data_IF_627175868906
#
_entry.id   IF_627175868906
#
_cell.length_a   1.000
_cell.length_b   1.000
_cell.length_c   1.000
_cell.angle_alpha   90.00
_cell.angle_beta   90.00
_cell.angle_gamma   90.00
#
_symmetry.space_group_name_H-M   'P 1'
#
loop_
_entity.id
_entity.type
_entity.pdbx_description
1 polymer ?
#
# COMPACT_ATOMS: atom_id res chain seq x y z
N UNK A 1 -13.23 -8.28 14.14
CA UNK A 1 -12.46 -7.13 13.35
C UNK A 1 -11.03 -6.90 13.55
N UNK A 2 -10.28 -6.79 12.26
CA UNK A 2 -9.26 -6.65 12.45
C UNK A 2 -8.77 -5.31 12.74
N UNK A 3 -7.73 -4.85 13.71
CA UNK A 3 -7.04 -3.89 13.93
C UNK A 3 -6.34 -3.13 12.68
N UNK A 4 -6.44 -3.61 11.52
CA UNK A 4 -6.12 -3.23 9.88
C UNK A 4 -6.54 -4.19 8.85
N UNK A 5 -7.14 -3.36 7.81
CA UNK A 5 -7.32 -4.29 6.74
C UNK A 5 -6.57 -3.41 5.02
N UNK A 6 -5.35 -4.38 4.95
CA UNK A 6 -5.24 -3.99 3.58
C UNK A 6 -5.82 -3.82 2.39
N UNK A 7 -6.15 -3.11 1.23
CA UNK A 7 -6.55 -3.32 -0.06
C UNK A 7 -5.74 -2.81 -0.82
N UNK A 8 -5.66 -3.88 -1.58
CA UNK A 8 -4.88 -3.44 -2.88
C UNK A 8 -5.83 -3.06 -4.00
N UNK A 9 -5.73 -1.94 -4.81
CA UNK A 9 -7.10 -1.62 -5.63
C UNK A 9 -7.15 -1.90 -6.56
N UNK A 10 -8.21 -2.37 -7.28
CA UNK A 10 -7.97 -3.01 -8.70
C UNK A 10 -8.63 -1.92 -9.33
N UNK A 11 -7.27 -1.62 -10.55
CA UNK A 11 -7.81 -0.87 -11.65
C UNK A 11 -7.99 -0.96 -13.02
N UNK A 12 -7.02 -2.54 -12.97
CA UNK A 12 -6.63 -2.71 -14.58
C UNK A 12 -6.88 -2.74 -15.59
N UNK A 13 -8.27 -2.86 -15.60
CA UNK A 13 -9.48 -2.52 -16.62
C UNK A 13 -9.26 -0.76 -17.18
N UNK A 14 -9.15 -0.34 -16.18
CA UNK A 14 -9.34 1.55 -16.72
C UNK A 14 -7.89 1.61 -17.13
N UNK A 15 -6.80 0.63 -16.62
CA UNK A 15 -5.56 1.63 -17.57
C UNK A 15 -4.99 0.51 -18.56
N UNK A 16 -5.41 -0.68 -18.86
CA UNK A 16 -4.62 -1.18 -19.56
C UNK A 16 -5.84 -2.12 -20.98
N UNK A 17 -6.92 -1.72 -20.46
CA UNK A 17 -8.45 -1.62 -21.21
C UNK A 17 -8.45 -3.55 -21.78
N UNK A 18 -8.96 -3.70 -22.66
CA UNK A 18 -8.76 -5.46 -23.04
C UNK A 18 -7.17 -5.94 -23.15
N UNK A 19 -6.12 -5.08 -23.03
CA UNK A 19 -5.18 -5.85 -23.23
C UNK A 19 -5.13 -6.40 -21.73
N UNK A 20 -5.85 -6.09 -20.74
CA UNK A 20 -5.60 -6.17 -19.37
C UNK A 20 -5.90 -7.96 -18.95
N UNK A 21 -6.91 -8.18 -19.85
CA UNK A 21 -7.28 -9.39 -19.43
C UNK A 21 -6.56 -10.80 -19.81
N UNK A 22 -5.13 -10.18 -20.84
CA UNK A 22 -4.93 -11.18 -21.89
C UNK A 22 -3.32 -10.77 -21.72
N UNK A 23 -2.40 -9.76 -21.35
CA UNK A 23 -1.28 -9.89 -21.35
C UNK A 23 -1.20 -9.34 -19.88
N UNK A 24 -1.25 -8.51 -19.09
CA UNK A 24 -0.81 -7.94 -17.81
C UNK A 24 -0.39 -9.31 -16.79
N UNK A 25 0.30 -9.04 -16.20
CA UNK A 25 0.46 -10.23 -15.16
C UNK A 25 -0.48 -9.56 -13.86
N UNK A 26 -0.88 -10.59 -12.79
CA UNK A 26 -1.51 -10.10 -11.67
C UNK A 26 -0.38 -10.63 -10.93
N UNK A 27 -0.05 -10.04 -9.89
CA UNK A 27 0.90 -10.32 -9.20
C UNK A 27 0.43 -9.82 -7.59
N UNK A 28 1.09 -10.43 -6.46
CA UNK A 28 0.47 -10.49 -5.43
C UNK A 28 0.86 -9.04 -4.91
N UNK A 29 0.69 -8.41 -4.00
CA UNK A 29 0.47 -6.95 -3.44
C UNK A 29 1.62 -7.20 -2.36
N UNK A 30 2.95 -7.11 -2.94
CA UNK A 30 4.19 -7.50 -1.83
C UNK A 30 4.25 -6.14 -0.70
N UNK A 31 3.75 -5.47 -0.85
CA UNK A 31 3.99 -4.31 0.05
C UNK A 31 2.77 -4.09 1.11
N UNK A 32 1.43 -4.50 1.06
CA UNK A 32 0.53 -5.51 1.62
C UNK A 32 0.85 -6.29 2.34
N UNK A 33 1.36 -7.63 1.88
CA UNK A 33 2.14 -8.26 2.57
C UNK A 33 2.95 -8.50 3.69
N UNK A 34 3.81 -7.36 3.04
CA UNK A 34 5.30 -6.79 4.20
C UNK A 34 4.66 -5.83 5.26
N UNK A 35 3.77 -5.26 5.20
CA UNK A 35 3.06 -4.61 6.23
C UNK A 35 2.12 -5.43 7.14
N UNK A 36 1.00 -5.90 6.75
CA UNK A 36 0.70 -7.21 7.33
C UNK A 36 1.51 -7.73 7.89
N UNK A 37 2.20 -8.47 7.81
CA UNK A 37 3.45 -9.35 8.59
C UNK A 37 3.91 -8.45 9.66
N UNK A 38 4.83 -7.49 9.54
CA UNK A 38 5.12 -6.63 10.07
C UNK A 38 3.87 -6.21 11.05
N UNK A 39 2.92 -5.53 11.31
CA UNK A 39 1.42 -5.26 12.19
C UNK A 39 1.19 -6.98 12.92
N UNK A 40 1.43 -7.95 12.24
CA UNK A 40 1.43 -9.24 13.05
C UNK A 40 2.08 -9.46 13.80
N UNK A 41 4.01 -9.06 13.68
CA UNK A 41 5.05 -9.25 14.44
C UNK A 41 5.13 -8.66 15.71
N UNK A 42 4.12 -7.48 15.76
CA UNK A 42 3.89 -6.36 16.87
C UNK A 42 2.10 -6.99 17.44
N UNK A 43 1.67 -7.84 17.70
CA UNK A 43 0.53 -8.55 17.87
C UNK A 43 -0.78 -7.96 17.68
N UNK A 44 -0.80 -7.25 16.56
CA UNK A 44 -2.30 -6.60 15.93
C UNK A 44 -2.61 -7.62 14.28
N UNK A 45 -4.10 -7.66 14.56
CA UNK A 45 -4.78 -8.34 13.80
C UNK A 45 -4.23 -7.99 12.38
N UNK A 46 -4.39 -8.08 11.50
CA UNK A 46 -4.32 -7.84 10.02
C UNK A 46 -4.94 -8.51 8.87
N UNK A 47 -5.88 -8.03 7.72
CA UNK A 47 -6.10 -9.02 6.81
C UNK A 47 -5.96 -8.15 6.09
N UNK A 48 -6.12 -9.22 4.36
CA UNK A 48 -5.32 -8.38 3.25
C UNK A 48 -6.86 -8.62 1.96
N UNK A 49 -7.26 -7.61 1.53
CA UNK A 49 -8.27 -7.84 0.59
C UNK A 49 -7.57 -7.43 -1.06
N UNK A 50 -7.31 -8.32 -2.05
CA UNK A 50 -6.69 -8.00 -3.03
C UNK A 50 -7.80 -7.58 -4.21
N UNK A 51 -8.55 -7.23 -4.17
CA UNK A 51 -9.03 -6.42 -5.02
C UNK A 51 -9.34 -6.63 -6.41
N UNK A 52 -7.70 -6.14 -6.76
CA UNK A 52 -7.30 -6.28 -8.20
C UNK A 52 -7.39 -7.80 -8.54
N UNK A 53 -6.16 -8.76 -7.95
CA UNK A 53 -6.39 -10.03 -8.09
C UNK A 53 -7.37 -10.83 -8.37
N UNK A 54 -8.53 -10.74 -7.72
CA UNK A 54 -9.97 -11.00 -7.15
C UNK A 54 -10.92 -10.08 -8.69
N UNK A 55 -10.64 -9.22 -8.56
CA UNK A 55 -12.01 -8.39 -9.27
C UNK A 55 -13.04 -8.41 -9.27
N UNK A 56 -12.88 -7.87 -7.98
CA UNK A 56 -14.67 -7.81 -7.27
C UNK A 56 -14.42 -6.08 -7.39
N UNK A 57 -16.44 -6.54 -7.88
CA UNK A 57 -17.02 -5.27 -7.65
C UNK A 57 -16.96 -4.29 -6.38
N UNK A 58 -17.25 -3.42 -6.90
CA UNK A 58 -17.70 -2.21 -5.38
C UNK A 58 -18.73 -2.77 -4.35
N UNK A 59 -19.57 -3.39 -4.76
CA UNK A 59 -20.35 -4.26 -3.76
C UNK A 59 -20.48 -5.50 -3.02
N UNK A 60 -19.47 -6.23 -3.43
CA UNK A 60 -18.90 -7.65 -3.31
C UNK A 60 -17.63 -6.95 -2.09
N UNK A 61 -16.81 -5.85 -2.39
CA UNK A 61 -15.94 -4.83 -1.66
C UNK A 61 -16.77 -4.52 -0.13
N UNK A 62 -17.74 -3.83 -0.59
CA UNK A 62 -18.74 -3.74 0.53
C UNK A 62 -19.36 -4.24 1.63
N UNK A 63 -19.78 -5.55 0.77
CA UNK A 63 -20.64 -6.67 1.46
C UNK A 63 -19.05 -6.88 2.64
N UNK A 64 -17.82 -6.99 2.03
CA UNK A 64 -16.81 -8.24 2.65
C UNK A 64 -16.42 -6.68 3.91
N UNK A 65 -16.41 -5.69 3.28
CA UNK A 65 -15.79 -4.59 4.48
C UNK A 65 -16.97 -4.53 6.26
N UNK A 66 -18.74 -4.67 5.28
CA UNK A 66 -19.28 -4.65 6.34
C UNK A 66 -19.35 -6.21 7.34
N UNK A 67 -18.74 -7.06 6.95
CA UNK A 67 -18.46 -8.49 8.10
C UNK A 67 -17.50 -8.65 8.50
N UNK A 68 -16.14 -8.10 8.13
CA UNK A 68 -14.90 -7.58 8.88
C UNK A 68 -14.93 -6.42 10.01
N UNK A 69 -15.54 -5.17 9.72
CA UNK A 69 -15.33 -3.84 10.14
C UNK A 69 -14.03 -3.12 11.00
N UNK A 70 -13.12 -3.39 9.88
CA UNK A 70 -11.65 -3.16 10.38
C UNK A 70 -11.50 -1.67 11.20
N UNK A 71 -10.88 -1.78 12.04
CA UNK A 71 -10.55 -0.57 12.51
C UNK A 71 -9.88 0.78 11.97
N UNK A 72 -9.08 0.06 10.97
CA UNK A 72 -7.91 0.97 9.70
C UNK A 72 -8.65 0.38 8.58
N UNK A 73 -8.85 1.17 7.30
CA UNK A 73 -8.48 0.41 6.00
C UNK A 73 -7.68 1.39 5.06
N UNK A 74 -6.96 0.68 5.03
CA UNK A 74 -5.32 1.35 4.48
C UNK A 74 -5.41 0.48 3.30
N UNK A 75 -5.22 1.68 2.01
CA UNK A 75 -5.24 1.70 0.80
C UNK A 75 -3.56 1.29 0.30
N UNK A 76 -3.57 0.54 -0.63
CA UNK A 76 -2.00 0.14 -0.44
C UNK A 76 -1.49 0.36 -2.14
N UNK A 77 -1.00 1.33 -2.20
CA UNK A 77 -0.95 2.03 -3.83
C UNK A 77 0.73 2.05 -4.27
N UNK A 78 1.20 0.96 -4.70
CA UNK A 78 2.15 0.60 -4.99
C UNK A 78 2.04 -0.09 -6.43
N UNK A 79 3.46 0.39 -7.00
CA UNK A 79 3.45 -0.86 -8.81
C UNK A 79 4.24 -1.19 -8.76
N UNK A 80 4.56 -2.23 -9.72
CA UNK A 80 5.92 -3.24 -9.59
C UNK A 80 7.27 -2.50 -9.77
N UNK A 81 6.89 -1.28 -10.52
CA UNK A 81 8.29 -0.16 -10.69
C UNK A 81 7.69 0.76 -9.83
N UNK A 82 8.78 1.74 -9.18
CA UNK A 82 8.64 2.88 -8.26
C UNK A 82 7.82 4.15 -9.19
N UNK A 83 8.17 3.98 -10.50
CA UNK A 83 7.65 5.37 -11.15
C UNK A 83 6.11 4.73 -11.97
N UNK A 84 5.72 3.44 -11.48
CA UNK A 84 4.05 3.51 -11.84
C UNK A 84 2.93 3.38 -10.54
N UNK A 85 3.80 3.64 -9.26
CA UNK A 85 2.91 3.96 -8.38
C UNK A 85 1.39 4.57 -8.63
N UNK A 86 1.43 5.77 -9.16
CA UNK A 86 0.56 6.64 -9.97
C UNK A 86 -0.81 6.01 -10.06
N UNK A 87 -0.39 4.72 -10.98
CA UNK A 87 -1.56 4.24 -12.14
C UNK A 87 -2.84 3.65 -10.74
N UNK A 88 -2.21 3.14 -10.03
CA UNK A 88 -3.16 2.27 -8.94
C UNK A 88 -4.44 3.67 -8.28
N UNK A 89 -4.19 4.77 -8.59
CA UNK A 89 -4.77 5.78 -7.70
C UNK A 89 -6.51 5.91 -7.98
N UNK A 90 -6.47 5.53 -9.18
CA UNK A 90 -7.97 6.09 -10.08
C UNK A 90 -8.80 4.80 -9.39
N UNK A 91 -8.39 3.49 -8.85
CA UNK A 91 -8.76 2.46 -8.27
C UNK A 91 -9.15 2.61 -6.52
N UNK A 92 -7.76 3.29 -6.31
CA UNK A 92 -8.16 3.27 -4.66
C UNK A 92 -8.77 4.82 -4.72
N UNK A 93 -9.02 6.01 -5.22
CA UNK A 93 -10.29 6.77 -5.34
C UNK A 93 -11.60 6.26 -5.42
N UNK A 94 -11.91 5.12 -6.15
CA UNK A 94 -12.89 4.77 -6.32
C UNK A 94 -13.29 4.04 -5.55
N UNK A 95 -12.84 3.14 -4.93
CA UNK A 95 -12.60 2.66 -3.82
C UNK A 95 -12.63 2.96 -2.38
N UNK A 96 -12.21 4.48 -1.95
CA UNK A 96 -12.67 5.07 -1.06
C UNK A 96 -13.56 5.93 -0.93
N UNK A 97 -14.14 6.42 -2.31
CA UNK A 97 -15.66 6.97 -2.28
C UNK A 97 -16.77 6.10 -2.03
N UNK A 98 -16.82 4.48 -2.39
CA UNK A 98 -17.48 3.73 -2.64
C UNK A 98 -17.43 3.23 -1.16
N UNK A 99 -16.38 3.29 -0.16
CA UNK A 99 -16.51 3.26 1.16
C UNK A 99 -16.98 4.33 2.03
N UNK A 100 -17.14 5.50 1.55
CA UNK A 100 -17.67 6.50 2.34
C UNK A 100 -19.29 6.57 2.42
N UNK A 101 -19.61 6.59 0.98
CA UNK A 101 -20.60 6.15 0.73
C UNK A 101 -21.87 5.24 1.28
N UNK A 102 -21.32 3.71 1.57
CA UNK A 102 -21.50 2.81 2.29
C UNK A 102 -21.78 2.71 3.47
N UNK A 103 -20.56 2.91 4.41
CA UNK A 103 -19.85 2.25 5.45
C UNK A 103 -19.41 3.40 6.39
N UNK A 104 -20.48 4.26 7.06
CA UNK A 104 -20.23 5.33 8.02
C UNK A 104 -19.11 5.34 9.20
N UNK A 105 -18.64 6.34 9.46
CA UNK A 105 -16.92 5.94 10.36
C UNK A 105 -16.39 5.04 9.70
N UNK A 106 -16.32 5.07 8.46
CA UNK A 106 -15.22 4.21 8.03
C UNK A 106 -14.03 5.01 8.16
N UNK A 107 -12.55 4.77 8.47
CA UNK A 107 -10.87 5.43 8.28
C UNK A 107 -10.32 4.63 7.69
N UNK A 108 -10.01 5.68 6.31
CA UNK A 108 -9.26 5.04 5.20
C UNK A 108 -8.09 5.72 5.65
N UNK A 109 -6.74 5.36 5.58
CA UNK A 109 -5.64 5.68 4.81
C UNK A 109 -4.65 5.19 3.95
N UNK A 110 -4.00 5.95 3.30
CA UNK A 110 -3.75 6.10 1.96
C UNK A 110 -2.08 5.64 2.05
N UNK A 111 -1.61 4.60 1.19
CA UNK A 111 0.06 4.60 1.71
C UNK A 111 0.35 4.17 0.43
N UNK A 112 1.66 4.44 -0.53
CA UNK A 112 2.06 4.37 -1.75
C UNK A 112 2.59 5.19 -2.29
N UNK A 113 3.73 4.68 -3.61
CA UNK A 113 4.76 6.30 -4.59
C UNK A 113 4.15 7.30 -4.61
N UNK A 114 2.70 7.52 -4.71
CA UNK A 114 1.77 8.59 -5.43
C UNK A 114 1.93 9.44 -4.01
N UNK A 115 1.42 8.94 -2.98
CA UNK A 115 1.39 10.03 -1.75
C UNK A 115 2.39 10.31 -1.10
N UNK A 116 3.80 9.41 -1.32
CA UNK A 116 4.78 9.76 -0.65
C UNK A 116 5.33 10.78 -1.46
N UNK A 117 5.39 10.60 -2.78
CA UNK A 117 5.42 12.33 -3.85
C UNK A 117 5.23 13.62 -3.39
N UNK A 118 3.78 13.30 -3.09
CA UNK A 118 2.95 14.32 -3.37
C UNK A 118 1.42 14.46 -2.09
N UNK A 119 2.55 14.37 -0.89
CA UNK A 119 1.58 14.08 0.58
C UNK A 119 0.52 15.15 0.52
N UNK A 120 0.80 16.52 0.42
CA UNK A 120 -0.77 17.44 0.50
C UNK A 120 -1.09 17.81 -0.47
N UNK A 121 -0.67 17.33 -1.91
CA UNK A 121 -1.26 17.49 -2.87
C UNK A 121 -2.50 16.19 -2.97
N UNK A 122 -2.01 15.12 -2.92
CA UNK A 122 -3.06 13.59 -2.62
C UNK A 122 -4.07 13.96 -1.90
N UNK A 123 -3.51 14.42 -0.44
CA UNK A 123 -5.01 14.63 -0.07
C UNK A 123 -5.64 15.79 -0.30
N UNK A 124 -5.56 16.72 -0.69
CA UNK A 124 -6.25 17.64 -1.12
C UNK A 124 -7.20 17.56 -2.15
N UNK A 125 -7.06 16.54 -3.23
CA UNK A 125 -7.20 15.96 -4.27
C UNK A 125 -8.25 14.85 -3.98
N UNK A 126 -7.82 14.10 -2.74
CA UNK A 126 -8.82 13.03 -2.36
C UNK A 126 -9.88 13.09 -1.34
N UNK A 127 -10.40 13.67 -1.47
CA UNK A 127 -11.79 13.86 -0.22
C UNK A 127 -11.88 13.02 0.59
N UNK A 128 -12.07 11.27 -0.03
CA UNK A 128 -12.49 10.26 0.53
C UNK A 128 -11.40 9.76 1.30
N UNK A 129 -10.14 10.26 1.37
CA UNK A 129 -9.36 9.41 2.18
C UNK A 129 -8.83 10.51 3.52
N UNK A 130 -8.85 9.47 4.81
CA UNK A 130 -8.94 10.43 6.35
C UNK A 130 -7.17 11.12 6.59
N UNK A 131 -6.29 10.57 5.78
CA UNK A 131 -5.07 10.50 5.65
C UNK A 131 -3.87 9.38 5.01
N UNK A 132 -2.80 10.25 5.13
CA UNK A 132 -1.82 8.74 4.37
C UNK A 132 -0.77 8.80 5.47
N UNK A 133 -0.17 7.76 4.50
CA UNK A 133 1.60 7.65 5.38
C UNK A 133 2.29 8.40 4.28
N UNK A 134 3.77 8.94 4.49
CA UNK A 134 4.98 9.19 3.89
C UNK A 134 5.88 8.00 3.94
N UNK A 135 6.65 8.03 3.56
CA UNK A 135 7.82 7.46 3.63
C UNK A 135 7.36 5.76 3.65
N UNK A 136 8.43 4.62 4.45
CA UNK A 136 7.53 3.40 4.22
C UNK A 136 6.48 3.31 4.90
N UNK A 137 6.14 3.94 5.63
CA UNK A 137 4.92 3.83 6.27
C UNK A 137 5.09 2.91 7.81
N UNK A 138 5.73 2.13 8.32
CA UNK A 138 5.76 0.69 8.90
C UNK A 138 6.08 1.18 10.43
N UNK A 139 6.90 2.04 10.59
CA UNK A 139 6.46 2.74 12.18
C UNK A 139 5.46 3.76 12.09
N UNK A 140 5.23 4.13 11.56
CA UNK A 140 3.98 5.08 11.87
C UNK A 140 2.66 4.20 11.40
N UNK A 141 2.63 3.43 10.53
CA UNK A 141 1.78 2.56 10.65
C UNK A 141 1.39 2.03 12.75
N UNK A 142 2.56 1.45 12.55
CA UNK A 142 2.40 0.81 14.34
C UNK A 142 2.35 1.73 15.08
N UNK A 143 2.71 3.31 15.34
CA UNK A 143 2.04 3.87 15.77
C UNK A 143 0.22 4.49 15.75
N UNK A 144 -0.05 4.48 14.54
CA UNK A 144 -1.33 4.88 14.55
C UNK A 144 -2.26 3.93 15.40
N UNK A 145 -2.12 2.32 14.95
CA UNK A 145 -2.80 1.00 15.76
C UNK A 145 -2.59 1.09 17.37
N UNK A 146 -1.09 1.91 17.23
CA UNK A 146 -1.13 1.92 19.28
C UNK A 146 -1.70 3.03 19.45
N UNK A 147 -2.80 4.04 18.64
CA UNK A 147 -3.47 4.81 19.17
C UNK A 147 -4.93 4.96 20.13
N UNK A 148 -5.60 4.89 20.76
CA UNK A 148 -6.61 4.48 21.24
C UNK A 148 -8.19 4.84 20.14
N UNK A 149 -7.99 6.22 19.69
CA UNK A 149 -8.45 6.47 18.22
C UNK A 149 -7.99 6.92 17.22
N UNK A 150 -8.25 7.17 16.26
CA UNK A 150 -8.09 7.46 15.00
C UNK A 150 -8.64 8.93 14.60
N UNK A 151 -8.64 9.80 15.53
CA UNK A 151 -9.35 10.72 15.32
C UNK A 151 -8.06 11.66 14.80
N UNK A 152 -8.35 13.44 14.15
CA UNK A 152 -7.54 14.37 14.19
C UNK A 152 -6.04 14.62 15.27
N UNK A 153 -7.25 14.46 16.58
CA UNK A 153 -6.33 15.25 17.87
C UNK A 153 -5.35 14.12 17.80
N UNK A 154 -5.55 12.96 17.58
CA UNK A 154 -4.46 11.77 18.11
C UNK A 154 -3.46 11.59 16.58
N UNK A 155 -3.51 12.22 15.53
CA UNK A 155 -3.21 11.74 14.34
C UNK A 155 -2.09 12.53 14.08
N UNK A 156 -2.25 13.80 14.45
CA UNK A 156 -2.34 15.68 14.20
C UNK A 156 -0.18 15.06 14.62
N UNK A 157 0.12 14.76 15.41
CA UNK A 157 1.41 13.93 16.52
C UNK A 157 2.13 12.83 16.24
N UNK A 158 1.74 12.34 15.46
CA UNK A 158 1.91 10.98 15.03
C UNK A 158 2.88 10.99 13.57
N UNK A 159 4.39 10.93 13.84
CA UNK A 159 5.06 11.81 12.65
C UNK A 159 5.02 10.18 11.39
N UNK A 160 5.47 10.62 10.32
CA UNK A 160 5.54 10.16 9.12
C UNK A 160 3.97 9.94 8.46
N UNK A 161 2.98 10.84 9.07
CA UNK A 161 1.22 10.71 8.30
C UNK A 161 1.49 12.39 7.47
N UNK A 162 0.68 12.43 7.11
CA UNK A 162 -0.11 13.92 6.25
C UNK A 162 -1.71 13.40 6.96
N UNK A 163 -2.20 14.66 6.91
CA UNK A 163 -3.45 14.65 7.70
C UNK A 163 -4.27 15.98 7.35
N UNK A 164 -5.93 15.61 7.60
CA UNK A 164 -6.54 16.85 7.64
C UNK A 164 -6.56 16.84 8.73
N UNK A 165 -6.97 18.08 8.99
CA UNK A 165 -6.90 18.86 10.56
C UNK A 165 -7.21 20.55 10.40
N UNK A 166 -8.69 21.02 10.44
CA UNK A 166 -9.22 21.78 10.65
C UNK A 166 -9.42 22.72 9.70
N UNK A 167 -9.80 21.25 8.59
CA UNK A 167 -9.99 21.50 7.02
C UNK A 167 -9.07 22.26 6.05
N UNK A 168 -7.49 22.43 7.15
CA UNK A 168 -6.53 21.98 6.11
C UNK A 168 -5.42 20.84 5.89
N UNK A 169 -4.68 20.88 4.75
CA UNK A 169 -3.85 19.75 4.63
C UNK A 169 -2.40 19.25 5.27
N UNK A 170 -2.02 18.85 6.62
CA UNK A 170 -1.02 19.17 6.88
C UNK A 170 -0.03 17.80 6.60
N UNK A 171 1.33 17.73 7.09
CA UNK A 171 2.47 17.09 7.01
C UNK A 171 3.14 16.63 8.36
N UNK A 172 3.37 15.82 9.14
CA UNK A 172 4.00 15.78 9.98
C UNK A 172 5.41 15.64 9.98
N UNK A 173 6.28 15.53 11.05
CA UNK A 173 7.79 14.84 10.87
C UNK A 173 7.79 13.94 9.56
N UNK A 174 8.68 13.75 9.10
CA UNK A 174 9.19 12.31 8.70
C UNK A 174 9.35 11.52 9.63
N UNK A 175 8.90 10.27 9.36
CA UNK A 175 9.21 8.79 10.36
C UNK A 175 10.32 8.39 9.67
N UNK A 176 10.87 7.38 10.46
CA UNK A 176 12.57 6.77 9.85
C UNK A 176 11.75 5.59 9.45
N UNK A 177 12.63 5.59 8.28
CA UNK A 177 12.35 4.01 7.61
C UNK A 177 13.08 2.85 8.08
N UNK A 178 12.78 1.46 8.43
CA UNK A 178 13.42 0.58 8.70
C UNK A 178 15.11 0.53 8.29
N UNK A 179 15.89 0.60 9.54
CA UNK A 179 16.96 0.44 9.38
C UNK A 179 17.51 -0.91 9.04
N UNK A 180 18.59 -1.58 8.65
CA UNK A 180 19.28 -2.72 8.09
C UNK A 180 19.20 -3.69 9.38
N UNK A 181 19.89 -3.12 10.13
CA UNK A 181 19.56 -3.99 11.71
C UNK A 181 18.27 -4.24 11.96
N UNK A 182 17.31 -3.91 11.69
CA UNK A 182 15.51 -4.16 12.07
C UNK A 182 15.25 -4.79 11.02
N UNK A 183 15.44 -4.57 9.52
CA UNK A 183 14.90 -5.71 8.47
C UNK A 183 14.37 -7.12 9.29
N UNK A 184 14.81 -7.47 9.64
CA UNK A 184 14.34 -9.27 9.99
C UNK A 184 13.37 -8.71 11.01
N UNK A 185 13.00 -8.04 11.84
CA UNK A 185 12.42 -8.05 13.30
C UNK A 185 11.23 -7.35 13.28
N UNK A 186 11.42 -6.37 12.09
CA UNK A 186 9.97 -5.18 12.01
C UNK A 186 9.64 -5.42 10.43
N UNK A 187 10.31 -6.19 9.93
CA UNK A 187 9.40 -6.53 8.09
C UNK A 187 10.21 -7.81 8.19
N UNK A 188 9.57 -8.72 9.14
CA UNK A 188 9.88 -10.03 9.25
C UNK A 188 9.43 -11.22 7.96
N UNK A 189 9.20 -10.54 7.25
CA UNK A 189 8.59 -11.50 5.51
C UNK A 189 6.94 -10.67 5.12
N UNK A 190 6.20 -12.14 4.43
CA UNK A 190 5.35 -11.98 3.97
C UNK A 190 4.22 -12.91 3.95
N UNK A 191 2.91 -12.22 4.52
CA UNK A 191 2.19 -12.64 5.20
C UNK A 191 0.93 -13.37 3.76
N UNK A 192 1.93 -14.26 3.52
CA UNK A 192 0.69 -14.95 1.90
C UNK A 192 -0.21 -15.82 2.16
N UNK A 193 -0.58 -16.51 3.32
CA UNK A 193 -1.80 -17.18 4.14
C UNK A 193 -2.59 -15.90 4.17
N UNK A 194 -2.35 -14.93 4.00
CA UNK A 194 -3.25 -13.83 4.05
C UNK A 194 -4.14 -13.57 2.88
N UNK A 195 -3.07 -14.55 1.43
CA UNK A 195 -3.97 -14.12 0.21
C UNK A 195 -4.65 -15.01 -0.13
N UNK A 196 -5.86 -14.46 -1.55
CA UNK A 196 -7.04 -16.09 -1.24
C UNK A 196 -6.49 -17.05 -2.50
N UNK A 197 -5.46 -17.67 -2.06
CA UNK A 197 -5.10 -18.83 -2.63
C UNK A 197 -5.47 -20.24 -2.64
N UNK A 198 -6.04 -20.22 -1.41
CA UNK A 198 -6.44 -21.71 -1.65
C UNK A 198 -8.04 -22.09 -2.11
N UNK A 199 -8.71 -20.94 -2.45
CA UNK A 199 -9.60 -20.97 -3.41
C UNK A 199 -9.39 -21.29 -4.98
N UNK A 200 -8.22 -20.55 -5.32
CA UNK A 200 -8.15 -20.66 -7.05
C UNK A 200 -6.52 -19.92 -6.73
N UNK A 201 -5.90 -21.34 -6.29
CA UNK A 201 -4.44 -20.98 -6.53
C UNK A 201 -3.58 -20.81 -7.23
N UNK A 202 -3.81 -21.54 -8.61
CA UNK A 202 -2.98 -21.24 -9.82
C UNK A 202 -3.36 -19.86 -10.71
N UNK A 203 -4.74 -19.54 -10.51
CA UNK A 203 -5.51 -18.46 -11.62
C UNK A 203 -5.28 -17.01 -10.87
N UNK A 204 -4.93 -16.99 -9.86
CA UNK A 204 -5.38 -15.48 -9.21
C UNK A 204 -3.63 -14.72 -9.92
N UNK A 205 -2.69 -15.28 -9.49
CA UNK A 205 -1.39 -14.77 -9.57
C UNK A 205 -0.77 -15.43 -10.53
N UNK A 206 -0.51 -14.43 -11.75
CA UNK A 206 0.00 -15.55 -13.11
C UNK A 206 1.35 -14.55 -13.69
N UNK A 207 2.21 -14.92 -14.79
CA UNK A 207 2.95 -14.19 -14.88
C UNK A 207 2.70 -13.36 -16.07
N UNK A 208 3.60 -12.34 -16.46
CA UNK A 208 3.19 -11.80 -17.52
C UNK A 208 3.21 -12.41 -18.72
N UNK A 209 2.12 -12.74 -19.96
CA UNK A 209 2.22 -13.18 -21.10
C UNK A 209 3.33 -13.23 -21.94
N UNK A 210 4.47 -12.56 -21.60
CA UNK A 210 5.31 -12.24 -22.80
C UNK A 210 6.67 -13.74 -22.23
N UNK A 211 6.38 -13.91 -20.23
CA UNK A 211 7.10 -14.77 -19.75
C UNK A 211 6.88 -16.33 -20.07
N UNK A 212 5.31 -16.15 -20.82
CA UNK A 212 4.62 -17.43 -21.33
C UNK A 212 5.21 -17.81 -23.04
N UNK A 213 5.86 -17.12 -23.62
CA UNK A 213 5.78 -17.05 -24.86
C UNK A 213 4.69 -16.45 -25.76
N UNK A 214 3.95 -15.87 -25.34
CA UNK A 214 2.41 -15.41 -25.62
C UNK A 214 1.80 -16.32 -26.08
N UNK A 215 1.68 -17.54 -24.98
CA UNK A 215 0.93 -18.97 -25.18
C UNK A 215 0.35 -18.60 -23.93
N UNK A 216 -1.28 -18.20 -23.66
CA UNK A 216 -2.13 -17.99 -22.76
C UNK A 216 -1.77 -19.58 -21.82
N UNK A 217 -2.03 -20.71 -22.46
CA UNK A 217 -1.93 -22.20 -21.70
C UNK A 217 -0.76 -21.95 -21.15
N UNK A 218 0.68 -21.64 -21.00
CA UNK A 218 1.87 -21.41 -20.93
C UNK A 218 1.93 -20.74 -19.24
N UNK A 219 1.29 -20.34 -19.22
CA UNK A 219 1.58 -19.19 -17.66
C UNK A 219 1.24 -19.89 -16.55
N UNK A 220 2.46 -19.05 -16.25
CA UNK A 220 2.20 -20.19 -14.52
C UNK A 220 1.78 -19.01 -13.32
N UNK A 221 1.99 -19.70 -12.19
CA UNK A 221 1.92 -19.00 -10.67
C UNK A 221 2.57 -18.27 -10.83
N UNK A 222 2.82 -16.84 -10.32
CA UNK A 222 4.19 -15.98 -10.39
C UNK A 222 3.65 -15.07 -8.70
N UNK A 223 4.90 -14.91 -8.37
CA UNK A 223 5.22 -13.96 -7.37
C UNK A 223 6.10 -13.39 -7.30
N UNK A 224 6.15 -12.01 -6.76
CA UNK A 224 7.22 -10.84 -7.25
C UNK A 224 7.71 -10.89 -5.20
N UNK A 225 8.64 -10.96 -4.89
CA UNK A 225 9.54 -10.48 -3.60
C UNK A 225 10.37 -9.27 -3.96
N UNK A 226 10.75 -8.82 -3.03
CA UNK A 226 11.77 -7.60 -2.44
C UNK A 226 12.96 -8.18 -1.59
N UNK A 227 13.91 -8.58 -2.28
CA UNK A 227 14.99 -8.77 -1.73
C UNK A 227 15.76 -8.02 -0.90
N UNK A 228 15.92 -6.62 -1.16
CA UNK A 228 16.09 -5.00 -0.41
C UNK A 228 15.09 -4.14 -0.54
N UNK A 229 15.11 -3.28 0.19
CA UNK A 229 14.46 -2.03 -0.15
C UNK A 229 15.89 -0.97 -0.31
N UNK A 230 15.27 0.27 -0.73
CA UNK A 230 16.46 1.21 -1.14
C UNK A 230 16.98 1.21 -2.38
N UNK A 231 17.83 2.22 -2.79
CA UNK A 231 18.43 2.52 -3.86
C UNK A 231 19.99 3.10 -3.70
N UNK A 232 20.94 2.61 -4.12
CA UNK A 232 22.14 3.75 -4.44
C UNK A 232 22.24 4.67 -5.23
N UNK A 233 21.47 4.29 -6.19
CA UNK A 233 21.38 5.18 -7.96
C UNK A 233 20.42 6.42 -7.37
N UNK A 234 21.45 7.36 -7.96
CA UNK A 234 20.50 8.55 -8.13
C UNK A 234 19.84 9.27 -9.49
N UNK A 235 19.25 7.76 -10.44
CA UNK A 235 18.61 8.32 -11.65
C UNK A 235 17.95 9.54 -11.47
N UNK A 236 17.94 10.14 -12.79
CA UNK A 236 17.54 11.43 -12.52
C UNK A 236 15.78 11.28 -12.64
N UNK A 237 15.58 10.60 -13.58
CA UNK A 237 14.50 10.01 -13.76
C UNK A 237 13.52 9.18 -12.77
N UNK A 238 13.88 8.59 -11.98
CA UNK A 238 13.04 7.89 -10.83
C UNK A 238 12.62 8.19 -9.77
N UNK A 239 11.29 8.28 -9.48
CA UNK A 239 10.80 8.71 -7.97
C UNK A 239 11.46 8.34 -6.69
N UNK A 240 11.90 7.22 -6.62
CA UNK A 240 13.07 6.92 -5.39
C UNK A 240 13.23 7.73 -4.86
N UNK A 241 14.03 9.33 -5.79
CA UNK A 241 14.65 10.08 -4.94
C UNK A 241 13.63 11.07 -3.99
N UNK A 242 12.65 11.04 -4.31
CA UNK A 242 11.53 11.88 -3.67
C UNK A 242 10.45 11.50 -2.78
N UNK A 243 10.36 9.78 -3.11
CA UNK A 243 9.27 9.03 -2.27
C UNK A 243 9.69 9.12 -0.50
N UNK A 244 10.78 8.92 -0.54
CA UNK A 244 10.89 9.00 1.05
C UNK A 244 12.34 10.14 1.88
N UNK A 245 11.41 11.16 2.52
CA UNK A 245 11.77 12.32 3.04
C UNK A 245 12.28 12.43 4.59
N UNK A 246 13.50 13.07 4.51
CA UNK A 246 13.81 13.98 6.12
C UNK A 246 13.67 15.17 5.91
N UNK A 247 12.69 15.08 7.60
CA UNK A 247 12.34 16.32 8.10
C UNK A 247 10.42 16.64 7.43
N UNK A 248 10.03 18.10 7.48
CA UNK A 248 8.83 18.27 7.16
C UNK A 248 9.18 18.71 5.80
N UNK A 249 10.15 18.59 4.99
CA UNK A 249 10.00 18.65 3.47
C UNK A 249 8.89 18.28 2.37
N UNK A 250 8.21 18.51 1.72
CA UNK A 250 7.57 18.36 0.41
C UNK A 250 8.54 17.70 -0.27
N UNK A 251 9.28 17.68 -0.42
CA UNK A 251 10.59 17.24 -1.60
C UNK A 251 11.61 17.30 -0.79
N UNK A 252 12.27 16.09 -1.23
CA UNK A 252 13.75 16.21 -0.24
C UNK A 252 14.15 14.30 -0.63
N UNK A 253 15.30 14.14 -0.89
CA UNK A 253 16.27 12.84 -0.68
C UNK A 253 16.29 12.25 0.80
N UNK A 254 15.53 11.13 1.29
CA UNK A 254 16.13 10.54 2.80
C UNK A 254 17.76 10.14 2.75
N UNK A 255 18.53 10.76 3.28
CA UNK A 255 20.10 9.74 3.43
C UNK A 255 20.10 8.39 3.54
N UNK A 256 19.09 8.31 4.44
CA UNK A 256 18.89 6.90 4.69
C UNK A 256 18.04 5.72 3.22
N UNK A 257 17.03 6.54 3.11
CA UNK A 257 16.70 5.52 1.78
C UNK A 257 17.35 5.40 0.88
N UNK A 258 18.69 6.05 0.85
CA UNK A 258 19.68 6.23 -0.91
C UNK A 258 20.87 5.05 -0.72
N UNK A 259 20.57 3.97 0.65
CA UNK A 259 21.04 3.17 1.00
C UNK A 259 20.52 2.09 0.66
N UNK A 260 20.98 0.96 0.23
CA UNK A 260 20.15 -0.53 -0.05
C UNK A 260 19.91 -1.22 1.41
N UNK A 261 19.00 -1.65 1.65
CA UNK A 261 18.78 -2.65 2.49
C UNK A 261 18.56 -3.78 2.43
N UNK A 262 19.18 -4.67 3.07
CA UNK A 262 18.70 -6.24 3.14
C UNK A 262 18.62 -6.93 4.51
N UNK A 263 17.61 -7.90 3.88
CA UNK A 263 17.21 -9.19 5.00
C UNK A 263 18.48 -9.90 5.36
N UNK A 264 18.67 -10.69 6.50
CA UNK A 264 19.97 -11.29 6.86
C UNK A 264 19.61 -12.51 5.80
N UNK A 265 20.81 -13.54 5.58
CA UNK A 265 21.05 -14.17 4.30
C UNK A 265 20.30 -15.56 4.84
#
# INVERSE_FOLDING_TARGET
MPDVLFINPGNAPQIYQRLADKLSAVEPPTWALLLAESCRSKGYTAQIIDANAENLSDKELISRLENLKPRLICLVVYGQNVNAGTTGMSGASRIAKAIKENIDGSVIALIGSHIQALPIKTLLEEPNIDFGFTNEGVYALWNVLASPKLDESTLRDIPGLVIRLEGAVLMNKAESVVPTARMDQDLPGYAWDLLPFEDSPLDLYRSPLWHAEYNENKRSPYAAIQSSLGCNFGCAFCMINIINRNDEQEMGVSSDYSKMRFWSP
#
